data_IF_441781376303
#
_entry.id   IF_441781376303
#
_cell.length_a   1.000
_cell.length_b   1.000
_cell.length_c   1.000
_cell.angle_alpha   90.00
_cell.angle_beta   90.00
_cell.angle_gamma   90.00
#
_symmetry.space_group_name_H-M   'P 1'
#
loop_
_entity.id
_entity.type
_entity.pdbx_description
1 polymer ?
#
# COMPACT_ATOMS: atom_id res chain seq x y z
N UNK A 1 27.18 64.39 25.76
CA UNK A 1 28.30 63.19 25.69
C UNK A 1 27.36 62.50 25.31
N UNK A 2 27.26 61.78 24.23
CA UNK A 2 26.71 60.74 23.47
C UNK A 2 27.46 59.25 24.26
N UNK A 3 26.54 58.84 24.73
CA UNK A 3 26.64 57.76 25.58
C UNK A 3 27.14 55.98 24.92
N UNK A 4 27.77 55.92 23.75
CA UNK A 4 27.98 54.54 23.55
C UNK A 4 27.14 53.53 24.35
N UNK A 5 26.09 52.90 24.13
CA UNK A 5 25.04 51.67 24.60
C UNK A 5 25.78 50.30 23.78
N UNK A 6 26.34 49.42 24.51
CA UNK A 6 26.68 48.50 23.88
C UNK A 6 25.62 47.20 24.76
N UNK A 7 24.78 46.36 23.74
CA UNK A 7 24.32 45.40 23.76
C UNK A 7 25.25 44.26 23.80
N UNK A 8 25.33 43.54 24.90
CA UNK A 8 26.10 42.67 24.81
C UNK A 8 25.05 41.04 25.13
N UNK A 9 25.21 40.17 24.14
CA UNK A 9 24.29 39.14 24.00
C UNK A 9 25.19 37.39 24.12
N UNK A 10 24.79 37.16 24.76
CA UNK A 10 25.36 36.02 25.40
C UNK A 10 24.09 34.64 25.48
N UNK A 11 23.13 34.62 24.56
CA UNK A 11 22.60 33.60 24.93
C UNK A 11 22.85 32.63 23.04
N UNK A 12 22.56 32.11 23.04
CA UNK A 12 22.62 30.82 22.06
C UNK A 12 21.35 30.88 21.32
N UNK A 13 21.17 30.55 20.09
CA UNK A 13 19.78 30.43 19.19
C UNK A 13 19.30 29.35 19.72
N UNK A 14 17.97 28.97 19.92
CA UNK A 14 17.15 28.00 20.10
C UNK A 14 16.52 27.28 18.60
N UNK A 15 16.25 25.95 18.33
CA UNK A 15 15.41 26.00 17.29
C UNK A 15 14.34 24.74 17.75
N UNK A 16 13.23 25.18 16.66
CA UNK A 16 12.22 23.99 16.48
C UNK A 16 12.04 23.74 14.79
N UNK A 17 11.83 22.38 14.54
CA UNK A 17 11.54 21.88 13.48
C UNK A 17 10.48 21.05 13.19
N UNK A 18 9.37 21.56 12.30
CA UNK A 18 7.94 20.76 12.40
C UNK A 18 7.95 20.72 10.55
N UNK A 19 6.97 19.36 10.80
CA UNK A 19 6.20 19.01 9.61
C UNK A 19 5.07 19.20 9.66
N UNK A 20 3.88 19.63 8.42
CA UNK A 20 2.40 19.71 8.25
C UNK A 20 1.95 18.71 7.61
N UNK A 21 3.40 17.73 7.23
CA UNK A 21 3.14 16.49 6.51
C UNK A 21 2.36 15.48 7.54
N UNK A 22 1.70 14.25 6.99
CA UNK A 22 1.47 13.13 7.90
C UNK A 22 2.80 12.10 7.73
N UNK A 23 2.64 11.72 8.72
CA UNK A 23 3.61 10.56 9.27
C UNK A 23 2.89 8.90 9.05
N UNK A 24 2.75 8.29 8.20
CA UNK A 24 4.09 8.31 7.03
C UNK A 24 3.03 9.21 5.90
N UNK A 25 3.83 9.78 5.14
CA UNK A 25 3.37 10.58 3.83
C UNK A 25 4.25 10.25 2.07
N UNK A 26 2.97 10.27 1.31
CA UNK A 26 3.31 10.19 0.15
C UNK A 26 3.39 11.35 -0.98
N UNK A 27 3.13 12.47 0.01
CA UNK A 27 3.77 13.62 -1.14
C UNK A 27 5.39 14.45 -1.26
N UNK A 28 5.09 14.60 -2.19
CA UNK A 28 6.77 15.15 -2.35
C UNK A 28 7.01 16.79 -3.45
N UNK A 29 7.25 17.49 -2.46
CA UNK A 29 8.90 17.42 -2.06
C UNK A 29 7.98 17.51 -0.10
N UNK A 30 8.77 17.24 0.87
CA UNK A 30 8.55 17.27 2.33
C UNK A 30 8.99 18.06 2.76
N UNK A 31 8.10 19.11 3.19
CA UNK A 31 8.51 20.70 3.73
C UNK A 31 8.64 20.47 4.86
N UNK A 32 9.44 20.83 5.88
CA UNK A 32 9.75 21.48 7.46
C UNK A 32 10.14 22.62 7.48
N UNK A 33 9.35 23.44 8.36
CA UNK A 33 9.33 24.51 9.04
C UNK A 33 10.35 24.54 10.21
N UNK A 34 11.05 25.69 10.11
CA UNK A 34 12.42 25.67 11.05
C UNK A 34 12.12 27.33 11.85
N UNK A 35 12.21 27.32 12.96
CA UNK A 35 11.70 28.28 13.59
C UNK A 35 12.74 28.64 14.88
N UNK A 36 13.37 29.39 14.71
CA UNK A 36 14.59 29.71 15.90
C UNK A 36 13.81 31.05 16.60
N UNK A 37 13.92 31.39 18.41
CA UNK A 37 13.91 31.89 19.20
C UNK A 37 14.37 33.01 18.97
N UNK A 38 15.32 33.00 17.68
CA UNK A 38 15.87 34.76 17.75
C UNK A 38 16.47 34.45 16.10
N UNK A 39 17.29 35.57 15.55
CA UNK A 39 17.63 35.76 13.99
C UNK A 39 19.05 34.96 14.22
N UNK A 40 19.37 34.45 12.97
CA UNK A 40 20.24 33.51 12.36
C UNK A 40 21.28 33.67 11.52
N UNK A 41 22.48 33.68 11.83
CA UNK A 41 23.39 34.25 10.36
C UNK A 41 23.39 33.28 9.46
N UNK A 42 23.54 33.24 7.89
CA UNK A 42 23.67 32.08 7.26
C UNK A 42 23.30 30.75 6.63
N UNK A 43 21.83 31.30 7.43
CA UNK A 43 21.35 29.67 7.19
C UNK A 43 21.16 29.21 5.63
N UNK A 44 21.00 28.05 5.65
CA UNK A 44 21.08 27.79 4.34
C UNK A 44 20.89 25.66 4.12
N UNK A 45 21.61 25.51 2.77
CA UNK A 45 21.35 24.10 2.76
C UNK A 45 22.77 23.18 3.61
N UNK A 46 23.69 24.29 3.06
CA UNK A 46 25.09 23.59 3.83
C UNK A 46 24.95 23.67 5.83
N UNK A 47 24.23 24.05 5.95
CA UNK A 47 24.29 24.04 7.83
C UNK A 47 23.25 22.52 8.16
N UNK A 48 22.88 22.15 7.12
CA UNK A 48 21.59 20.97 7.60
C UNK A 48 21.97 19.60 6.74
N UNK A 49 22.10 18.59 7.70
CA UNK A 49 21.96 17.28 7.36
C UNK A 49 21.29 16.51 7.39
N UNK A 50 20.86 16.61 5.66
CA UNK A 50 19.72 15.07 5.87
C UNK A 50 19.86 14.00 5.11
N UNK A 51 19.12 13.22 5.28
CA UNK A 51 18.59 11.52 4.57
C UNK A 51 17.50 11.09 4.34
N UNK A 52 17.38 9.98 3.69
CA UNK A 52 16.47 9.93 3.00
C UNK A 52 15.71 11.00 1.59
N UNK A 53 16.68 11.91 1.48
CA UNK A 53 16.37 12.64 0.45
C UNK A 53 17.69 13.29 -0.15
N UNK A 54 17.41 14.67 -0.86
CA UNK A 54 17.99 15.95 -0.75
C UNK A 54 17.66 17.39 -0.86
N UNK A 55 17.89 18.10 -0.06
CA UNK A 55 17.27 19.33 0.00
C UNK A 55 16.85 19.89 -1.35
N UNK A 56 15.92 20.72 -1.32
CA UNK A 56 15.53 21.01 -2.85
C UNK A 56 15.64 22.74 -3.17
N UNK A 57 15.39 23.55 -1.66
CA UNK A 57 15.48 24.42 -1.48
C UNK A 57 15.50 24.65 0.05
N UNK A 58 15.79 26.07 0.02
CA UNK A 58 15.36 26.80 1.47
C UNK A 58 14.72 28.23 1.59
N UNK A 59 13.59 28.41 1.73
CA UNK A 59 13.14 29.43 1.41
C UNK A 59 12.85 30.32 2.63
N UNK A 60 11.77 31.46 2.86
CA UNK A 60 11.66 32.34 4.06
C UNK A 60 9.64 31.85 3.71
N UNK A 61 9.21 32.07 4.39
CA UNK A 61 7.49 32.28 4.26
C UNK A 61 7.33 33.67 3.85
N UNK A 62 6.96 33.99 2.95
CA UNK A 62 6.25 35.25 1.94
C UNK A 62 5.87 36.00 3.65
N UNK A 63 6.09 37.25 3.56
CA UNK A 63 6.27 38.45 4.96
C UNK A 63 7.00 38.23 6.26
N UNK A 64 7.77 37.72 5.95
CA UNK A 64 8.73 37.05 6.83
C UNK A 64 10.48 37.74 6.74
N UNK A 65 10.35 38.61 5.88
CA UNK A 65 11.56 39.95 5.53
C UNK A 65 11.78 40.56 6.92
N UNK A 66 13.03 40.47 7.39
CA UNK A 66 13.45 41.64 8.37
C UNK A 66 12.95 42.85 8.58
N UNK A 67 12.68 43.62 9.26
CA UNK A 67 12.68 45.15 8.87
C UNK A 67 13.27 46.20 7.73
N UNK A 68 14.31 45.15 7.44
CA UNK A 68 15.61 45.90 6.49
C UNK A 68 15.89 45.24 4.78
N UNK A 69 14.34 44.45 4.83
CA UNK A 69 14.14 43.13 3.90
C UNK A 69 15.18 42.70 3.44
N UNK A 70 16.13 42.37 4.25
CA UNK A 70 17.03 41.73 4.00
C UNK A 70 16.90 39.72 3.92
N UNK A 71 16.24 39.23 3.22
CA UNK A 71 16.24 37.70 3.35
C UNK A 71 17.79 37.08 3.23
N UNK A 72 18.15 36.84 4.67
CA UNK A 72 19.75 35.76 4.41
C UNK A 72 20.05 35.71 5.92
N UNK A 73 20.34 37.06 6.37
CA UNK A 73 21.35 37.27 7.69
C UNK A 73 20.07 37.60 8.67
N UNK A 74 19.39 37.79 8.98
CA UNK A 74 18.66 38.01 10.00
C UNK A 74 17.40 37.16 10.29
N UNK A 75 16.74 36.16 9.80
CA UNK A 75 15.60 35.62 9.80
C UNK A 75 15.76 34.50 10.90
N UNK A 76 14.46 34.23 11.83
CA UNK A 76 14.16 33.24 12.16
C UNK A 76 13.08 32.11 11.75
N UNK A 77 12.55 32.20 10.67
CA UNK A 77 11.83 31.51 10.18
C UNK A 77 12.09 31.15 8.49
N UNK A 78 12.48 29.66 8.53
CA UNK A 78 12.81 29.20 7.37
C UNK A 78 11.80 27.94 7.32
N UNK A 79 11.67 27.64 5.47
CA UNK A 79 11.06 26.51 4.62
C UNK A 79 12.09 25.74 4.63
N UNK A 80 12.25 24.63 4.52
CA UNK A 80 12.85 23.66 3.67
C UNK A 80 12.31 22.42 3.38
N UNK A 81 12.67 22.73 1.91
CA UNK A 81 11.90 21.36 1.00
C UNK A 81 13.08 20.55 0.57
N UNK A 82 12.50 18.69 0.81
CA UNK A 82 13.55 17.83 0.52
C UNK A 82 12.37 16.68 -0.08
N UNK A 83 13.56 16.93 -1.42
CA UNK A 83 13.14 16.04 -2.24
C UNK A 83 13.24 14.17 -1.58
N UNK A 84 12.24 13.67 -1.51
CA UNK A 84 12.81 12.14 -1.25
C UNK A 84 13.54 11.31 -2.08
N UNK A 85 13.72 10.21 -1.24
CA UNK A 85 14.85 9.71 -2.52
C UNK A 85 13.84 8.59 -3.46
N UNK A 86 14.06 7.89 -4.52
CA UNK A 86 13.50 7.03 -5.25
C UNK A 86 13.04 5.84 -4.75
N UNK A 87 13.07 5.79 -3.14
CA UNK A 87 13.12 4.53 -2.80
C UNK A 87 12.28 4.91 -1.02
N UNK A 88 11.66 4.05 -0.98
CA UNK A 88 10.83 4.38 0.68
C UNK A 88 11.79 4.36 1.45
N UNK A 89 11.77 5.83 2.62
CA UNK A 89 13.13 6.26 3.33
C UNK A 89 12.08 7.16 4.30
N UNK A 90 13.04 6.98 5.82
CA UNK A 90 12.73 8.35 6.50
C UNK A 90 13.49 9.63 5.94
N UNK A 91 12.64 10.20 5.39
CA UNK A 91 13.23 11.62 5.53
C UNK A 91 13.30 12.19 6.52
N UNK A 92 14.23 12.83 7.06
CA UNK A 92 15.08 13.39 8.32
C UNK A 92 15.80 14.60 7.99
N UNK A 93 15.71 15.88 8.21
CA UNK A 93 16.17 17.20 8.15
C UNK A 93 17.00 16.95 9.88
N UNK A 94 18.35 17.61 9.78
CA UNK A 94 18.69 17.82 11.13
C UNK A 94 19.60 18.97 11.10
N UNK A 95 19.42 19.84 11.86
CA UNK A 95 20.40 20.82 12.30
C UNK A 95 21.58 20.50 13.65
N UNK A 96 23.06 20.14 13.28
CA UNK A 96 23.77 19.83 14.24
C UNK A 96 24.12 20.97 15.24
N UNK A 97 24.64 20.50 16.40
CA UNK A 97 25.05 21.47 17.37
C UNK A 97 26.62 22.50 16.55
N UNK A 98 26.46 23.45 16.84
CA UNK A 98 27.28 24.52 16.10
C UNK A 98 27.10 24.89 14.84
N UNK A 99 26.24 24.30 13.65
CA UNK A 99 26.20 24.69 12.41
C UNK A 99 25.63 26.09 12.43
N UNK A 100 25.08 26.20 13.18
CA UNK A 100 24.39 27.73 13.15
C UNK A 100 24.89 28.98 13.91
N UNK A 101 24.90 30.30 13.83
CA UNK A 101 24.83 31.19 15.00
C UNK A 101 24.05 32.43 14.76
N UNK A 102 24.20 33.16 16.06
CA UNK A 102 23.30 34.20 16.06
C UNK A 102 24.48 35.36 15.32
N UNK A 103 23.74 36.79 15.35
CA UNK A 103 24.55 37.74 15.29
C UNK A 103 25.28 38.15 16.01
N UNK A 104 25.56 37.54 17.19
CA UNK A 104 26.67 38.24 18.72
C UNK A 104 27.92 36.52 18.16
N UNK A 105 27.44 36.00 17.59
CA UNK A 105 28.13 35.03 17.36
C UNK A 105 28.16 33.75 18.36
N UNK A 106 26.84 33.46 19.12
CA UNK A 106 26.70 32.45 19.82
C UNK A 106 26.45 31.62 18.87
N UNK A 107 26.92 30.20 19.21
CA UNK A 107 26.49 29.48 18.28
C UNK A 107 25.52 28.21 19.19
N UNK A 108 24.62 27.61 17.95
CA UNK A 108 23.40 26.59 18.85
C UNK A 108 23.85 25.23 19.08
N UNK A 109 24.11 25.15 20.10
CA UNK A 109 24.32 24.33 21.37
C UNK A 109 24.17 22.87 21.01
N UNK A 110 22.90 22.54 20.57
CA UNK A 110 22.49 21.41 20.67
C UNK A 110 22.16 20.48 19.20
N UNK A 111 21.72 19.69 18.82
CA UNK A 111 20.97 19.19 17.90
C UNK A 111 19.62 19.19 17.81
N UNK A 112 18.91 19.29 16.64
CA UNK A 112 17.61 19.45 16.17
C UNK A 112 17.28 18.95 14.96
N UNK A 113 16.46 17.55 15.09
CA UNK A 113 15.29 16.80 13.85
C UNK A 113 14.36 17.11 14.31
N UNK A 114 13.81 16.69 12.53
CA UNK A 114 12.36 16.13 12.67
C UNK A 114 12.53 15.21 10.99
N UNK A 115 11.73 14.49 11.22
CA UNK A 115 11.41 13.43 10.42
C UNK A 115 10.05 13.17 9.62
N UNK A 116 9.99 12.41 8.10
CA UNK A 116 8.68 11.90 7.68
C UNK A 116 9.04 10.89 7.31
N UNK A 117 8.39 9.74 7.63
CA UNK A 117 8.20 8.34 6.87
C UNK A 117 7.47 8.27 5.36
N UNK A 118 8.39 8.57 4.14
CA UNK A 118 8.28 8.87 2.57
C UNK A 118 7.84 7.68 1.96
N UNK A 119 6.41 7.24 1.37
CA UNK A 119 6.04 5.91 1.00
C UNK A 119 5.41 6.27 0.00
N UNK A 120 5.66 6.27 -1.04
CA UNK A 120 4.70 6.28 -2.13
C UNK A 120 4.59 5.12 -3.40
N UNK A 121 4.89 3.84 -2.27
CA UNK A 121 4.29 2.57 -2.75
C UNK A 121 2.95 2.45 -3.15
N UNK A 122 2.22 1.88 -3.71
CA UNK A 122 0.84 1.69 -4.03
C UNK A 122 0.39 0.34 -3.45
N UNK A 123 -0.58 -0.01 -2.62
CA UNK A 123 -0.74 -1.28 -2.27
C UNK A 123 -1.11 -1.96 -3.93
N UNK A 124 -0.90 -3.54 -3.70
CA UNK A 124 -1.02 -4.40 -4.67
C UNK A 124 -2.26 -5.46 -4.14
N UNK A 125 -2.85 -5.63 -5.21
CA UNK A 125 -4.35 -6.82 -5.03
C UNK A 125 -4.21 -8.35 -5.62
N UNK A 126 -3.68 -8.58 -4.67
CA UNK A 126 -4.39 -10.51 -5.49
C UNK A 126 -5.27 -11.28 -4.72
N UNK A 127 -5.79 -11.30 -6.01
CA UNK A 127 -7.47 -12.46 -5.70
C UNK A 127 -7.12 -14.07 -6.12
N UNK A 128 -8.02 -14.32 -5.27
CA UNK A 128 -7.94 -15.97 -5.13
C UNK A 128 -9.34 -16.87 -4.78
N UNK A 129 -9.11 -17.67 -5.17
CA UNK A 129 -10.30 -19.12 -4.61
C UNK A 129 -9.62 -20.25 -4.35
N UNK A 130 -10.30 -21.03 -3.15
CA UNK A 130 -10.18 -22.30 -3.68
C UNK A 130 -10.50 -23.30 -4.10
N UNK A 131 -11.62 -22.68 -4.89
CA UNK A 131 -12.28 -23.49 -5.74
C UNK A 131 -11.75 -23.47 -7.51
N UNK A 132 -12.20 -24.71 -7.61
CA UNK A 132 -11.63 -24.94 -9.08
C UNK A 132 -11.93 -24.14 -10.26
N UNK A 133 -10.51 -23.97 -11.13
CA UNK A 133 -11.45 -23.16 -12.48
C UNK A 133 -12.95 -23.04 -13.07
N UNK A 134 -12.57 -24.64 -13.31
CA UNK A 134 -14.33 -25.21 -13.32
C UNK A 134 -14.85 -25.92 -12.14
N UNK A 135 -16.10 -24.38 -11.83
CA UNK A 135 -16.90 -25.38 -10.36
C UNK A 135 -18.36 -25.65 -10.52
N UNK A 136 -18.86 -25.81 -9.64
CA UNK A 136 -20.53 -25.84 -9.17
C UNK A 136 -20.74 -25.55 -7.33
N UNK A 137 -19.41 -24.92 -7.38
CA UNK A 137 -19.44 -24.56 -6.10
C UNK A 137 -20.30 -23.10 -5.87
N UNK A 138 -20.88 -22.79 -4.81
CA UNK A 138 -21.93 -21.62 -4.59
C UNK A 138 -22.78 -21.54 -3.28
N UNK A 139 -21.61 -20.55 -2.39
CA UNK A 139 -20.81 -19.92 -2.72
C UNK A 139 -19.36 -19.78 -2.99
N UNK A 140 -18.93 -19.11 -4.14
CA UNK A 140 -17.75 -19.23 -4.49
C UNK A 140 -16.52 -18.71 -3.12
N UNK A 141 -15.50 -18.94 -2.59
CA UNK A 141 -15.18 -18.59 -1.55
C UNK A 141 -13.86 -17.79 -2.34
N UNK A 142 -13.38 -16.31 -1.97
CA UNK A 142 -12.71 -15.77 -2.24
C UNK A 142 -11.56 -14.82 -0.93
N UNK A 143 -10.90 -14.99 -1.79
CA UNK A 143 -9.62 -14.38 -0.74
C UNK A 143 -8.84 -13.08 -1.39
N UNK A 144 -8.87 -11.84 -0.65
CA UNK A 144 -7.98 -10.97 -1.30
C UNK A 144 -6.71 -10.44 -0.51
N UNK A 145 -5.39 -10.86 -1.38
CA UNK A 145 -4.45 -10.47 -0.29
C UNK A 145 -3.89 -8.78 -0.74
N UNK A 146 -3.28 -7.84 0.10
CA UNK A 146 -2.63 -6.74 -0.44
C UNK A 146 -1.21 -6.81 -0.06
N UNK A 147 -0.38 -6.07 -0.77
CA UNK A 147 1.09 -6.23 -0.34
C UNK A 147 1.09 -5.76 0.73
N UNK A 148 0.37 -4.97 1.23
CA UNK A 148 0.92 -3.59 2.85
C UNK A 148 -0.41 -3.93 3.17
N UNK A 149 -0.52 -2.94 4.62
CA UNK A 149 -1.52 -2.71 5.31
C UNK A 149 -2.56 -1.54 4.50
N UNK A 150 -4.07 -1.84 4.35
CA UNK A 150 -4.99 -1.08 4.03
C UNK A 150 -6.02 -0.84 4.83
N UNK A 151 -6.31 0.25 4.41
CA UNK A 151 -8.13 1.09 5.06
C UNK A 151 -9.14 1.38 4.08
N UNK A 152 -10.10 1.40 4.67
CA UNK A 152 -11.16 2.00 4.27
C UNK A 152 -11.82 0.42 2.95
N UNK A 153 -11.24 -0.49 2.97
CA UNK A 153 -11.47 -1.91 1.81
C UNK A 153 -12.74 -2.53 2.60
N UNK A 154 -13.93 -2.50 2.07
CA UNK A 154 -15.33 -3.22 2.32
C UNK A 154 -15.63 -4.01 1.14
N UNK A 155 -16.87 -4.87 1.58
CA UNK A 155 -17.56 -5.85 0.43
C UNK A 155 -17.87 -5.20 -1.14
N UNK A 156 -18.49 -3.78 -0.71
CA UNK A 156 -18.98 -2.75 -1.71
C UNK A 156 -17.78 -2.94 -2.80
N UNK A 157 -16.44 -3.00 -2.17
CA UNK A 157 -15.16 -2.59 -3.49
C UNK A 157 -15.14 -4.11 -4.05
N UNK A 158 -15.56 -4.53 -3.56
CA UNK A 158 -15.45 -6.12 -4.92
C UNK A 158 -16.58 -5.85 -6.26
N UNK A 159 -15.76 -5.85 -7.31
CA UNK A 159 -16.84 -5.57 -8.59
C UNK A 159 -17.25 -6.91 -9.34
N UNK A 160 -18.11 -7.30 -9.01
CA UNK A 160 -18.82 -8.68 -9.79
C UNK A 160 -18.92 -8.18 -11.43
N UNK A 161 -18.95 -9.28 -11.82
CA UNK A 161 -19.37 -9.76 -13.23
C UNK A 161 -19.81 -10.95 -13.33
N UNK A 162 -20.52 -11.04 -15.08
CA UNK A 162 -20.99 -12.48 -15.45
C UNK A 162 -21.84 -12.44 -14.58
N UNK A 163 -22.29 -13.52 -14.17
CA UNK A 163 -22.95 -14.51 -13.33
C UNK A 163 -22.44 -14.24 -11.83
N UNK A 164 -21.62 -13.00 -11.60
CA UNK A 164 -21.76 -12.98 -10.07
C UNK A 164 -23.00 -11.93 -9.19
N UNK A 165 -23.69 -12.76 -8.24
CA UNK A 165 -24.55 -11.88 -7.59
C UNK A 165 -24.27 -11.09 -6.84
N UNK A 166 -23.93 -11.51 -5.00
CA UNK A 166 -23.66 -10.85 -4.19
C UNK A 166 -22.71 -11.51 -2.95
N UNK A 167 -22.31 -10.42 -2.42
CA UNK A 167 -21.27 -10.83 -1.59
C UNK A 167 -21.38 -10.73 -0.19
N UNK A 168 -21.02 -11.68 0.25
CA UNK A 168 -21.53 -12.40 1.94
C UNK A 168 -20.44 -12.51 2.55
N UNK A 169 -20.07 -12.82 3.80
CA UNK A 169 -19.15 -13.15 4.98
C UNK A 169 -18.32 -12.48 4.47
N UNK A 170 -18.04 -11.26 4.80
CA UNK A 170 -16.51 -10.31 4.53
C UNK A 170 -16.13 -10.56 5.67
N UNK A 171 -14.81 -10.76 5.68
CA UNK A 171 -14.06 -10.22 6.87
C UNK A 171 -12.75 -10.46 6.42
N UNK A 172 -12.05 -9.36 7.42
CA UNK A 172 -10.98 -8.61 7.86
C UNK A 172 -10.43 -9.56 9.11
N UNK A 173 -9.17 -10.20 8.16
CA UNK A 173 -8.10 -11.17 8.79
C UNK A 173 -7.01 -10.17 9.47
N UNK A 174 -6.75 -9.42 8.63
CA UNK A 174 -5.55 -8.06 9.11
C UNK A 174 -5.92 -7.30 8.32
N UNK A 175 -5.01 -6.41 8.31
CA UNK A 175 -5.40 -5.10 7.35
C UNK A 175 -4.64 -5.07 6.08
N UNK A 176 -4.42 -6.12 5.83
CA UNK A 176 -3.95 -6.84 4.11
C UNK A 176 -4.69 -8.30 3.86
N UNK A 177 -5.42 -8.81 4.57
CA UNK A 177 -5.57 -10.27 4.41
C UNK A 177 -6.79 -10.33 4.57
N UNK A 178 -8.46 -10.45 3.69
CA UNK A 178 -9.52 -10.57 3.79
C UNK A 178 -10.09 -11.56 3.38
N UNK A 179 -11.52 -12.46 3.49
CA UNK A 179 -12.22 -13.18 2.83
C UNK A 179 -13.25 -12.64 2.48
N UNK A 180 -14.10 -13.39 1.74
CA UNK A 180 -15.60 -13.58 1.74
C UNK A 180 -16.31 -14.51 0.31
N UNK A 181 -17.60 -14.57 0.84
CA UNK A 181 -18.26 -15.44 -0.25
C UNK A 181 -19.20 -14.76 -1.29
N UNK A 182 -18.95 -15.21 -2.51
CA UNK A 182 -19.15 -14.91 -3.66
C UNK A 182 -20.65 -16.14 -4.06
N UNK A 183 -21.59 -15.59 -3.62
CA UNK A 183 -22.52 -15.57 -4.31
C UNK A 183 -23.11 -15.85 -5.91
N UNK A 184 -23.39 -16.60 -6.41
CA UNK A 184 -24.11 -16.62 -8.00
C UNK A 184 -25.13 -16.54 -8.06
N UNK A 185 -25.25 -15.77 -9.11
CA UNK A 185 -26.81 -15.42 -9.65
C UNK A 185 -26.95 -16.45 -10.88
N UNK A 186 -27.46 -17.45 -10.71
CA UNK A 186 -27.66 -18.63 -11.92
C UNK A 186 -29.18 -17.89 -12.63
N UNK A 187 -29.52 -17.15 -12.60
CA UNK A 187 -31.19 -16.71 -12.89
C UNK A 187 -31.21 -16.13 -14.65
N UNK A 188 -30.86 -17.10 -15.74
CA UNK A 188 -30.93 -16.43 -16.74
C UNK A 188 -29.63 -16.60 -17.21
N UNK A 189 -28.91 -17.45 -16.47
CA UNK A 189 -27.51 -18.02 -17.47
C UNK A 189 -27.75 -19.26 -17.48
N UNK A 190 -26.70 -19.58 -18.92
CA UNK A 190 -27.16 -20.77 -19.31
C UNK A 190 -26.07 -21.62 -18.77
N UNK A 191 -25.72 -23.13 -19.14
CA UNK A 191 -24.96 -24.03 -18.70
C UNK A 191 -23.71 -23.83 -18.64
N UNK A 192 -23.04 -22.55 -18.98
CA UNK A 192 -21.53 -22.01 -19.16
C UNK A 192 -22.00 -21.21 -18.68
N UNK A 193 -22.04 -20.62 -17.40
CA UNK A 193 -21.84 -19.22 -16.87
C UNK A 193 -20.08 -18.74 -16.52
N UNK A 194 -19.93 -17.19 -16.30
CA UNK A 194 -18.56 -16.81 -15.72
C UNK A 194 -18.60 -16.43 -14.93
N UNK A 195 -18.45 -16.38 -13.48
CA UNK A 195 -18.17 -15.39 -12.62
C UNK A 195 -16.69 -14.58 -12.95
N UNK A 196 -17.00 -13.40 -12.67
CA UNK A 196 -15.49 -12.33 -12.56
C UNK A 196 -16.12 -11.73 -11.37
N UNK A 197 -14.43 -11.43 -10.71
CA UNK A 197 -14.31 -10.72 -9.70
C UNK A 197 -13.41 -9.95 -9.77
N UNK A 198 -12.99 -8.46 -9.25
CA UNK A 198 -12.22 -7.55 -9.46
C UNK A 198 -12.04 -6.62 -8.22
N UNK A 199 -10.99 -5.63 -7.74
CA UNK A 199 -10.77 -5.36 -7.06
C UNK A 199 -10.49 -3.68 -7.78
N UNK A 200 -11.10 -2.76 -8.20
CA UNK A 200 -10.22 -1.41 -8.70
C UNK A 200 -9.85 -0.91 -8.45
N UNK A 201 -9.40 -0.36 -8.81
CA UNK A 201 -7.72 0.97 -8.19
C UNK A 201 -8.64 1.93 -7.61
N UNK A 202 -8.42 2.46 -5.99
CA UNK A 202 -8.92 3.80 -5.19
C UNK A 202 -9.93 2.55 -4.61
N UNK A 203 -9.93 1.41 -3.88
CA UNK A 203 -10.92 0.53 -3.56
C UNK A 203 -10.00 1.17 -1.79
N UNK A 204 -9.08 0.60 -1.65
CA UNK A 204 -8.37 0.98 -0.15
C UNK A 204 -7.13 2.04 -0.44
N UNK A 205 -6.77 2.54 1.04
CA UNK A 205 -5.46 3.60 0.41
C UNK A 205 -4.59 2.75 2.14
N UNK A 206 -3.29 2.71 1.68
CA UNK A 206 -2.48 2.55 3.53
C UNK A 206 -2.23 3.50 4.23
N UNK A 207 -1.80 3.51 4.95
CA UNK A 207 -1.15 4.52 6.39
C UNK A 207 -0.83 6.05 5.35
N UNK A 208 -0.25 6.20 4.54
CA UNK A 208 0.62 7.06 3.76
C UNK A 208 -0.56 7.95 2.60
N UNK A 209 -1.66 7.31 2.50
CA UNK A 209 -2.80 7.45 1.59
C UNK A 209 -2.59 7.22 0.21
N UNK A 210 -1.57 6.07 -0.27
CA UNK A 210 -1.75 5.70 -1.22
C UNK A 210 -2.67 4.47 -1.70
N UNK A 211 -3.52 5.12 -2.50
CA UNK A 211 -4.89 4.04 -3.24
C UNK A 211 -3.66 2.80 -4.28
N UNK A 212 -5.03 1.63 -3.62
CA UNK A 212 -4.86 0.68 -4.03
C UNK A 212 -4.18 0.45 -5.63
N UNK A 213 -3.52 -0.27 -6.14
CA UNK A 213 -3.59 -0.69 -7.65
C UNK A 213 -4.67 -1.72 -8.01
N UNK A 214 -5.46 -1.95 -8.95
CA UNK A 214 -6.14 -2.50 -9.46
C UNK A 214 -5.64 -3.84 -9.48
N UNK A 215 -6.76 -5.14 -9.01
CA UNK A 215 -6.29 -6.63 -9.24
C UNK A 215 -6.48 -6.63 -10.44
N UNK A 216 -5.36 -8.32 -10.87
CA UNK A 216 -5.84 -9.26 -11.92
C UNK A 216 -7.73 -9.52 -12.17
N UNK A 217 -8.38 -9.60 -12.69
CA UNK A 217 -9.47 -10.31 -12.40
C UNK A 217 -9.59 -11.92 -12.23
N UNK A 218 -10.19 -12.59 -11.22
CA UNK A 218 -10.49 -13.66 -11.17
C UNK A 218 -11.23 -14.04 -11.88
N UNK A 219 -11.61 -15.75 -12.28
CA UNK A 219 -12.40 -15.70 -13.44
C UNK A 219 -12.79 -17.03 -12.43
N UNK A 220 -13.72 -17.40 -12.72
CA UNK A 220 -14.23 -19.05 -12.45
C UNK A 220 -15.73 -19.32 -13.56
N UNK A 221 -15.13 -20.93 -14.48
CA UNK A 221 -16.24 -21.13 -14.69
C UNK A 221 -17.41 -21.99 -14.64
N UNK A 222 -18.36 -22.04 -14.19
CA UNK A 222 -20.36 -22.28 -13.25
C UNK A 222 -20.41 -23.33 -14.25
N UNK A 223 -20.08 -24.60 -13.61
CA UNK A 223 -20.94 -26.18 -14.60
C UNK A 223 -21.80 -26.46 -13.68
N UNK A 224 -22.82 -26.13 -13.97
CA UNK A 224 -24.22 -26.81 -13.28
C UNK A 224 -24.59 -28.53 -13.48
N UNK A 225 -23.71 -29.02 -14.27
CA UNK A 225 -24.16 -30.65 -14.58
C UNK A 225 -23.12 -31.24 -14.73
N UNK A 226 -22.03 -32.02 -13.77
CA UNK A 226 -21.25 -33.05 -14.16
C UNK A 226 -21.39 -33.59 -15.52
N UNK A 227 -20.32 -34.08 -16.47
CA UNK A 227 -20.61 -35.07 -18.15
C UNK A 227 -20.86 -36.17 -17.14
N UNK A 228 -22.41 -36.34 -17.51
CA UNK A 228 -23.08 -37.51 -16.86
C UNK A 228 -22.82 -38.26 -18.36
N UNK A 229 -21.82 -39.31 -18.25
CA UNK A 229 -21.64 -40.20 -19.59
C UNK A 229 -22.93 -41.19 -19.48
N UNK A 230 -24.11 -40.97 -19.62
CA UNK A 230 -24.89 -42.06 -20.06
C UNK A 230 -24.24 -42.89 -21.50
N UNK A 231 -24.22 -43.85 -20.88
CA UNK A 231 -23.97 -44.95 -21.75
C UNK A 231 -25.49 -45.69 -21.91
N UNK A 232 -26.04 -44.98 -22.63
CA UNK A 232 -27.16 -45.57 -23.68
C UNK A 232 -26.94 -46.68 -24.68
N UNK A 233 -27.25 -47.77 -24.18
CA UNK A 233 -27.00 -48.96 -25.09
C UNK A 233 -28.41 -48.96 -25.70
N UNK A 234 -28.37 -48.26 -27.23
CA UNK A 234 -29.65 -48.27 -28.06
C UNK A 234 -29.81 -49.42 -28.89
N UNK A 235 -29.84 -50.83 -28.12
CA UNK A 235 -30.11 -52.02 -29.10
C UNK A 235 -30.67 -53.21 -27.66
N UNK A 236 -31.46 -53.83 -28.55
CA UNK A 236 -32.17 -55.11 -28.04
C UNK A 236 -31.14 -55.83 -27.23
N UNK A 237 -30.33 -56.57 -26.85
CA UNK A 237 -28.89 -57.29 -27.03
C UNK A 237 -28.47 -56.82 -25.74
N UNK A 238 -28.06 -55.97 -24.87
CA UNK A 238 -27.68 -56.24 -23.58
C UNK A 238 -27.90 -57.16 -22.43
N UNK A 239 -27.52 -58.17 -22.78
CA UNK A 239 -27.65 -59.15 -21.65
C UNK A 239 -26.55 -58.33 -20.86
N UNK A 240 -26.74 -58.80 -19.34
CA UNK A 240 -26.16 -58.10 -18.12
C UNK A 240 -25.41 -59.03 -17.78
N UNK A 241 -24.04 -59.75 -18.79
CA UNK A 241 -22.85 -60.67 -18.36
C UNK A 241 -22.34 -59.94 -16.86
N UNK A 242 -22.97 -60.53 -15.78
CA UNK A 242 -22.72 -60.31 -14.67
C UNK A 242 -21.49 -61.58 -15.19
N UNK A 243 -20.21 -61.24 -15.02
CA UNK A 243 -19.36 -61.65 -15.18
C UNK A 243 -17.85 -61.21 -14.22
N UNK A 244 -18.28 -61.68 -13.02
CA UNK A 244 -17.61 -62.02 -12.27
C UNK A 244 -15.69 -61.96 -12.86
N UNK A 245 -15.30 -61.32 -12.19
CA UNK A 245 -13.50 -61.50 -11.89
C UNK A 245 -13.12 -63.02 -12.02
N UNK A 246 -12.63 -64.01 -13.24
CA UNK A 246 -12.08 -65.14 -12.90
C UNK A 246 -10.72 -65.13 -13.84
N UNK A 247 -10.02 -65.44 -12.52
CA UNK A 247 -8.66 -65.39 -12.71
C UNK A 247 -8.36 -66.73 -13.43
N UNK A 248 -7.54 -67.35 -14.64
CA UNK A 248 -7.51 -68.66 -14.85
C UNK A 248 -6.35 -68.78 -13.98
N UNK A 249 -6.92 -69.91 -13.16
CA UNK A 249 -5.40 -70.98 -12.34
C UNK A 249 -5.92 -72.04 -13.37
N UNK A 250 -4.80 -72.36 -13.52
CA UNK A 250 -5.19 -73.75 -15.13
C UNK A 250 -4.89 -74.96 -13.92
N UNK A 251 -4.47 -76.45 -15.31
CA UNK A 251 -4.49 -77.78 -15.26
C UNK A 251 -5.51 -78.71 -14.67
N UNK A 252 -5.70 -79.59 -15.64
CA UNK A 252 -5.57 -80.90 -15.77
C UNK A 252 -6.74 -81.51 -16.88
N UNK A 253 -5.76 -82.31 -17.92
CA UNK A 253 -5.07 -83.71 -17.71
C UNK A 253 -6.20 -84.85 -17.68
N UNK A 254 -6.08 -84.87 -19.29
CA UNK A 254 -6.77 -86.20 -20.03
C UNK A 254 -6.10 -86.91 -20.70
N UNK A 255 -5.79 -88.29 -20.95
CA UNK A 255 -4.88 -89.35 -21.86
C UNK A 255 -5.48 -89.55 -23.13
N UNK A 256 -4.45 -89.48 -23.99
CA UNK A 256 -4.97 -90.05 -25.18
C UNK A 256 -4.12 -91.44 -25.68
N UNK A 257 -4.41 -92.69 -26.05
CA UNK A 257 -3.82 -93.86 -25.86
C UNK A 257 -3.01 -94.18 -26.93
#
# INVERSE_FOLDING_TARGET
>A
SDALDFVFDTTAPQVSINSSYPDPTNEAPVEFLIEFDEAVVDFGASVLSVSGGTVASVSFPQGYADSEGVAGDAASLFLVAVTPASTEALVNVTIPAGAVTDQAGNSFADARSDARQYDFVRPTVGLSSESDFYTNENPVPLRVLFSEPVYGFAADALTLGGAGGTVANFHAHSASNYSADVYVDTSGAGDASTLTVQVLAGEAEDAAANNNTASAVLTRHLEQVRPGVELACASRDCVASDSVFGVPTGISGAPIS
#
